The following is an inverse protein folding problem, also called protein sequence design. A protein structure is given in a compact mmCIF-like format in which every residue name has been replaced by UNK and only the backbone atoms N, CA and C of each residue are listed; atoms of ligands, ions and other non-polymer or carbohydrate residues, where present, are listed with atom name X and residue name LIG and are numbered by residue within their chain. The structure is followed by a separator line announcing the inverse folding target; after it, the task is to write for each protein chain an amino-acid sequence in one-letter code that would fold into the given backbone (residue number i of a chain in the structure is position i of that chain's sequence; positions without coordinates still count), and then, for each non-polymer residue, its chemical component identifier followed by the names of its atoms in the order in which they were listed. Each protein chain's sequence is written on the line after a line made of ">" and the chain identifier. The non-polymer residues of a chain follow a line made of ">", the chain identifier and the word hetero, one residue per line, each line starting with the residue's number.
data_IF_670256133147
#
_entry.id   IF_670256133147
#
_cell.length_a   1.000
_cell.length_b   1.000
_cell.length_c   1.000
_cell.angle_alpha   90.00
_cell.angle_beta   90.00
_cell.angle_gamma   90.00
#
_symmetry.space_group_name_H-M   'P 1'
#
loop_
_entity.id
_entity.type
_entity.pdbx_description
1 polymer ?
#
# COMPACT_ATOMS: atom_id res chain seq x y z
N UNK A 1 -12.41 -15.21 3.58
CA UNK A 1 -12.25 -14.19 3.44
C UNK A 1 -11.71 -14.25 1.52
N UNK A 2 -12.09 -12.59 1.31
CA UNK A 2 -12.24 -11.99 -0.34
C UNK A 2 -10.97 -11.69 -0.80
N UNK A 3 -10.50 -12.31 -1.90
CA UNK A 3 -9.21 -11.99 -2.29
C UNK A 3 -10.02 -10.60 -3.09
N UNK A 4 -8.64 -9.56 -2.92
CA UNK A 4 -8.70 -8.61 -4.02
C UNK A 4 -7.46 -8.64 -4.63
N UNK A 5 -7.62 -8.01 -6.22
CA UNK A 5 -6.20 -8.07 -7.18
C UNK A 5 -5.72 -7.30 -6.75
N UNK A 6 -5.46 -6.54 -5.54
CA UNK A 6 -4.20 -5.86 -4.64
C UNK A 6 -3.30 -7.07 -4.36
N UNK A 7 -3.54 -7.99 -3.82
CA UNK A 7 -3.30 -9.19 -2.92
C UNK A 7 -2.19 -9.46 -3.47
N UNK A 8 -1.86 -9.42 -4.79
CA UNK A 8 -0.91 -10.41 -5.82
C UNK A 8 0.20 -9.66 -6.05
N UNK A 9 0.15 -8.22 -5.67
CA UNK A 9 1.42 -7.48 -5.93
C UNK A 9 1.68 -6.86 -4.13
N UNK A 10 1.27 -7.19 -3.70
CA UNK A 10 2.20 -6.62 -2.19
C UNK A 10 2.92 -7.20 -1.77
N UNK A 11 3.65 -8.86 -2.64
CA UNK A 11 5.00 -9.30 -2.31
C UNK A 11 5.95 -8.33 -2.79
N UNK A 12 5.65 -8.12 -3.96
CA UNK A 12 6.68 -7.25 -4.60
C UNK A 12 6.69 -5.64 -4.39
N UNK A 13 5.90 -4.89 -3.82
CA UNK A 13 5.76 -4.28 -3.22
C UNK A 13 6.46 -3.64 -1.98
N UNK A 14 5.89 -4.98 -1.19
CA UNK A 14 7.13 -4.93 0.23
C UNK A 14 8.85 -4.98 -0.24
N UNK A 15 9.03 -5.86 -1.01
CA UNK A 15 10.29 -5.96 -1.47
C UNK A 15 11.07 -4.64 -2.06
N UNK A 16 10.33 -3.94 -3.27
CA UNK A 16 10.81 -2.83 -3.69
C UNK A 16 10.83 -1.57 -2.25
N UNK A 17 10.13 -1.80 -1.54
CA UNK A 17 9.88 -0.59 -0.26
C UNK A 17 10.95 -0.99 1.25
N UNK A 18 11.70 -2.10 0.64
CA UNK A 18 12.61 -2.91 1.45
C UNK A 18 14.13 -2.22 0.93
N UNK A 19 14.03 -2.08 -0.47
CA UNK A 19 15.37 -1.66 -1.03
C UNK A 19 15.53 -1.28 -1.55
N UNK A 20 14.52 0.07 -1.24
CA UNK A 20 14.69 1.44 -1.99
C UNK A 20 13.11 2.26 -1.13
N UNK A 21 13.33 3.12 -0.99
CA UNK A 21 12.56 4.72 -0.32
C UNK A 21 11.08 4.82 -0.69
N UNK A 22 10.94 4.68 -2.39
CA UNK A 22 10.04 5.00 -2.73
C UNK A 22 9.64 3.60 -3.76
N UNK A 23 7.50 3.66 -4.14
CA UNK A 23 7.99 2.61 -5.00
C UNK A 23 6.45 3.62 -5.95
N UNK A 24 6.46 3.11 -7.32
CA UNK A 24 4.74 3.54 -7.69
C UNK A 24 4.13 2.14 -7.66
N UNK A 25 3.20 2.37 -7.59
CA UNK A 25 1.92 1.06 -7.18
C UNK A 25 0.66 1.60 -8.36
N UNK A 26 0.67 1.40 -9.12
CA UNK A 26 -0.49 0.83 -9.68
C UNK A 26 -1.62 -0.26 -9.84
N UNK A 27 -2.51 -0.25 -9.75
CA UNK A 27 -4.08 -0.76 -9.73
C UNK A 27 -5.71 0.14 -9.92
N UNK A 28 -6.18 -0.91 -10.81
CA UNK A 28 -7.51 -0.67 -11.61
C UNK A 28 -8.06 -0.17 -10.56
N UNK A 29 -9.02 0.87 -10.22
CA UNK A 29 -10.09 1.15 -9.49
C UNK A 29 -10.89 0.20 -9.13
N UNK A 30 -10.84 0.29 -7.36
CA UNK A 30 -11.61 -0.97 -6.82
C UNK A 30 -10.73 -1.69 -6.34
N UNK A 31 -9.51 -1.61 -7.17
CA UNK A 31 -8.77 -3.13 -6.95
C UNK A 31 -8.17 -3.11 -5.07
N UNK A 32 -9.00 -2.55 -4.15
CA UNK A 32 -8.45 -2.28 -2.89
C UNK A 32 -7.00 -1.57 -2.58
N UNK A 33 -6.20 -0.88 -3.16
CA UNK A 33 -5.29 -0.33 -3.34
C UNK A 33 -5.27 0.33 -1.75
N UNK A 34 -6.43 1.50 -1.47
CA UNK A 34 -6.03 2.38 -0.32
C UNK A 34 -6.48 1.76 0.77
N UNK A 35 -7.23 0.17 0.65
CA UNK A 35 -7.81 -0.39 1.68
C UNK A 35 -6.62 -1.32 2.31
N UNK A 36 -5.78 -1.67 1.55
CA UNK A 36 -5.45 -3.31 1.67
C UNK A 36 -3.68 -2.66 2.01
N UNK A 37 -3.23 -1.95 0.95
CA UNK A 37 -1.99 -1.35 1.30
C UNK A 37 -1.57 -1.12 2.48
N UNK A 38 -2.20 -0.07 2.67
CA UNK A 38 -1.40 0.07 4.39
C UNK A 38 -1.56 -0.84 5.34
N UNK A 39 -2.47 -1.26 5.33
CA UNK A 39 -2.30 -2.57 6.70
C UNK A 39 -1.88 -3.43 5.92
N UNK A 40 -0.98 -3.77 4.70
CA UNK A 40 -0.09 -4.74 4.87
C UNK A 40 1.42 -4.14 4.76
N UNK A 41 1.40 -2.85 4.83
CA UNK A 41 2.76 -2.15 5.36
C UNK A 41 2.97 -1.95 6.76
N UNK A 42 1.54 -2.28 7.68
CA UNK A 42 2.05 -1.39 9.03
C UNK A 42 3.15 -2.50 10.29
N UNK A 43 3.11 -3.43 9.53
CA UNK A 43 4.21 -4.45 10.47
C UNK A 43 5.81 -4.52 9.76
N UNK A 44 6.21 -3.66 8.58
CA UNK A 44 7.26 -3.41 8.05
C UNK A 44 8.35 -3.39 9.10
N UNK A 45 9.98 -4.10 8.69
CA UNK A 45 10.09 -3.40 9.66
C UNK A 45 11.22 -1.89 9.79
N UNK A 46 11.05 -1.66 7.82
CA UNK A 46 11.38 -0.07 8.01
C UNK A 46 10.33 1.04 8.80
N UNK A 47 8.98 0.62 8.97
CA UNK A 47 8.22 1.55 9.66
C UNK A 47 8.54 1.84 11.19
N UNK A 48 9.43 0.75 11.75
CA UNK A 48 9.50 1.06 13.23
C UNK A 48 8.35 1.51 13.79
N UNK A 49 7.80 1.04 14.09
CA UNK A 49 6.01 1.19 14.68
C UNK A 49 5.33 2.39 14.61
N UNK A 50 5.97 3.42 13.73
CA UNK A 50 6.01 4.89 12.64
C UNK A 50 4.21 4.14 12.24
N UNK A 51 3.70 5.83 12.34
CA UNK A 51 2.39 6.50 11.52
C UNK A 51 2.34 5.77 10.17
N UNK A 52 1.67 5.80 9.28
CA UNK A 52 1.33 5.76 8.13
C UNK A 52 0.14 6.67 7.69
N UNK A 53 0.89 7.60 6.96
CA UNK A 53 0.51 8.86 6.41
C UNK A 53 -0.66 8.75 5.15
N UNK A 54 -1.65 8.82 4.84
CA UNK A 54 -2.52 8.31 3.93
C UNK A 54 -2.72 9.72 3.23
N UNK A 55 -2.24 10.24 2.06
CA UNK A 55 -2.84 11.34 1.35
C UNK A 55 -4.14 11.33 -0.26
N UNK A 56 -5.11 11.41 0.13
CA UNK A 56 -6.69 11.50 -0.88
C UNK A 56 -6.44 12.78 -1.50
N UNK A 57 -6.28 13.11 -2.68
CA UNK A 57 -7.27 13.78 -3.45
C UNK A 57 -8.33 14.91 -2.79
N UNK A 58 -8.10 15.83 -2.45
CA UNK A 58 -10.04 16.68 -1.83
C UNK A 58 -10.84 16.36 -2.81
N UNK A 59 -11.72 15.67 -2.58
CA UNK A 59 -13.02 15.56 -3.73
C UNK A 59 -13.16 17.43 -4.05
N UNK A 60 -13.31 18.02 -5.19
CA UNK A 60 -14.01 18.94 -5.46
C UNK A 60 -15.44 19.14 -5.10
N UNK A 61 -15.76 20.11 -4.21
CA UNK A 61 -16.84 20.94 -3.76
C UNK A 61 -17.96 20.57 -5.00
#
# INVERSE_FOLDING_TARGET
>A
MISLPIDAVLPALRQALDNRDEAVLEAPPGAGKTTRVPLALLNEPWLAGQSILMLEPRRLA
#
